data_IF_925585375813
#
_entry.id   IF_925585375813
#
_cell.length_a   1.000
_cell.length_b   1.000
_cell.length_c   1.000
_cell.angle_alpha   90.00
_cell.angle_beta   90.00
_cell.angle_gamma   90.00
#
_symmetry.space_group_name_H-M   'P 1'
#
loop_
_entity.id
_entity.type
_entity.pdbx_description
1 polymer ?
#
# COMPACT_ATOMS: atom_id res chain seq x y z
N UNK A 1 7.22 -12.57 -2.69
CA UNK A 1 8.14 -13.55 -2.97
C UNK A 1 9.06 -12.28 -3.80
N UNK A 2 10.53 -12.00 -3.11
CA UNK A 2 11.37 -11.12 -4.20
C UNK A 2 11.96 -11.55 -5.45
N UNK A 3 11.03 -10.75 -6.71
CA UNK A 3 11.67 -10.94 -8.27
C UNK A 3 10.44 -11.80 -8.55
N UNK A 4 9.67 -12.09 -8.29
CA UNK A 4 8.75 -13.05 -8.51
C UNK A 4 6.96 -12.32 -8.41
N UNK A 5 6.38 -12.76 -9.50
CA UNK A 5 4.95 -12.21 -9.75
C UNK A 5 3.92 -13.63 -10.19
N UNK A 6 3.09 -13.87 -8.91
CA UNK A 6 2.37 -15.33 -9.86
C UNK A 6 1.13 -14.53 -9.92
N UNK A 7 0.21 -14.99 -11.00
CA UNK A 7 -0.91 -14.61 -11.55
C UNK A 7 -1.75 -16.25 -11.64
N UNK A 8 -2.83 -15.76 -10.35
CA UNK A 8 -3.85 -17.63 -10.87
C UNK A 8 -5.24 -16.82 -10.54
N UNK A 9 -5.90 -17.70 -10.73
CA UNK A 9 -7.27 -17.43 -10.69
C UNK A 9 -8.13 -18.04 -12.18
N UNK A 10 -9.61 -18.29 -12.14
CA UNK A 10 -10.26 -18.55 -13.53
C UNK A 10 -10.83 -17.14 -13.49
N UNK A 11 -11.11 -17.23 -15.29
CA UNK A 11 -11.57 -16.22 -15.82
C UNK A 11 -12.20 -16.85 -17.29
N UNK A 12 -13.85 -16.24 -17.66
CA UNK A 12 -14.37 -15.98 -18.94
C UNK A 12 -14.05 -14.44 -19.63
N UNK A 13 -13.52 -14.57 -20.73
CA UNK A 13 -13.47 -13.97 -21.62
C UNK A 13 -13.19 -14.44 -22.94
N UNK A 14 -13.69 -13.58 -24.10
CA UNK A 14 -13.04 -13.35 -25.42
C UNK A 14 -11.71 -12.88 -26.01
N UNK A 15 -11.67 -11.79 -25.17
CA UNK A 15 -10.19 -11.12 -25.08
C UNK A 15 -9.10 -11.87 -25.11
N UNK A 16 -8.41 -11.37 -26.03
CA UNK A 16 -6.58 -11.83 -25.70
C UNK A 16 -6.00 -10.32 -24.53
N UNK A 17 -5.73 -11.46 -23.91
CA UNK A 17 -4.65 -10.46 -22.71
C UNK A 17 -3.35 -10.83 -22.40
N UNK A 18 -2.61 -10.05 -22.84
CA UNK A 18 -1.33 -10.02 -22.75
C UNK A 18 -0.71 -9.57 -21.19
N UNK A 19 -1.28 -10.97 -20.09
CA UNK A 19 -1.00 -11.20 -18.98
C UNK A 19 0.43 -10.05 -18.64
N UNK A 20 1.59 -10.80 -18.85
CA UNK A 20 2.71 -10.29 -18.60
C UNK A 20 2.89 -8.40 -18.92
N UNK A 21 2.28 -8.40 -19.87
CA UNK A 21 2.76 -6.99 -20.41
C UNK A 21 2.53 -6.11 -19.26
N UNK A 22 1.01 -6.61 -19.20
CA UNK A 22 -0.58 -5.66 -17.91
C UNK A 22 0.45 -5.86 -16.87
N UNK A 23 1.05 -7.08 -15.84
CA UNK A 23 1.17 -7.11 -15.01
C UNK A 23 3.04 -6.12 -14.46
N UNK A 24 3.69 -6.00 -15.64
CA UNK A 24 4.86 -4.80 -15.65
C UNK A 24 4.57 -3.75 -15.65
N UNK A 25 3.60 -3.61 -16.40
CA UNK A 25 3.11 -2.08 -16.87
C UNK A 25 2.50 -1.44 -15.54
N UNK A 26 1.77 -2.15 -14.38
CA UNK A 26 1.16 -2.01 -12.84
C UNK A 26 2.65 -2.14 -11.82
N UNK A 27 3.38 -2.65 -12.09
CA UNK A 27 4.89 -2.63 -11.43
C UNK A 27 5.44 -1.32 -11.53
N UNK A 28 5.59 -1.23 -12.85
CA UNK A 28 6.58 0.24 -13.43
C UNK A 28 5.53 1.13 -12.89
N UNK A 29 4.40 1.46 -13.20
CA UNK A 29 3.43 2.49 -12.76
C UNK A 29 3.76 2.55 -11.24
N UNK A 30 3.32 1.47 -10.45
CA UNK A 30 3.53 1.81 -9.30
C UNK A 30 4.60 2.47 -8.45
N UNK A 31 6.34 1.82 -9.54
CA UNK A 31 7.65 2.52 -9.09
C UNK A 31 8.46 2.04 -8.67
N UNK A 32 8.39 0.06 -9.23
CA UNK A 32 9.46 -0.69 -9.20
C UNK A 32 10.09 -0.76 -10.32
N UNK A 33 11.21 0.01 -10.47
CA UNK A 33 12.09 0.44 -11.63
C UNK A 33 13.28 0.02 -11.94
N UNK A 34 13.84 -0.05 -10.76
CA UNK A 34 15.14 0.05 -10.36
C UNK A 34 15.63 -1.59 -9.83
N UNK A 35 16.28 -2.33 -10.04
CA UNK A 35 16.92 -3.52 -9.73
C UNK A 35 17.45 -3.68 -8.31
N UNK A 36 17.89 -2.20 -7.53
CA UNK A 36 18.81 -2.39 -6.20
C UNK A 36 17.31 -2.32 -5.08
N UNK A 37 15.68 -1.86 -5.46
CA UNK A 37 14.70 -2.16 -4.96
C UNK A 37 14.36 -4.09 -4.60
N UNK A 38 15.48 -4.75 -5.40
CA UNK A 38 15.17 -6.58 -5.40
C UNK A 38 14.34 -6.93 -5.86
N UNK A 39 12.89 -5.75 -6.26
CA UNK A 39 11.88 -6.15 -7.17
C UNK A 39 11.75 -5.02 -8.39
N UNK A 40 11.30 -5.49 -9.90
CA UNK A 40 11.57 -4.37 -9.96
C UNK A 40 10.82 -5.17 -11.85
N UNK A 41 9.82 -3.98 -12.64
CA UNK A 41 9.00 -4.50 -13.50
C UNK A 41 9.63 -4.96 -14.66
N UNK A 42 10.80 -4.31 -15.13
CA UNK A 42 11.31 -5.00 -16.88
C UNK A 42 12.04 -6.62 -16.26
N UNK A 43 12.90 -7.33 -15.23
CA UNK A 43 13.42 -8.43 -14.89
C UNK A 43 13.06 -9.30 -14.01
N UNK A 44 11.61 -8.77 -13.40
CA UNK A 44 10.76 -10.02 -12.27
C UNK A 44 10.41 -10.83 -13.21
N UNK A 45 10.21 -12.08 -12.41
CA UNK A 45 9.52 -13.34 -13.38
C UNK A 45 8.35 -13.22 -12.76
N UNK A 46 7.46 -13.64 -14.11
CA UNK A 46 6.49 -13.61 -14.37
C UNK A 46 5.53 -14.87 -14.54
N UNK A 47 4.83 -15.34 -13.50
CA UNK A 47 4.23 -16.46 -14.07
C UNK A 47 2.75 -17.02 -13.71
N UNK A 48 1.79 -17.44 -14.81
CA UNK A 48 0.39 -17.66 -14.82
C UNK A 48 0.09 -18.88 -14.98
N UNK A 49 -1.02 -19.09 -13.74
CA UNK A 49 -1.55 -19.96 -13.60
C UNK A 49 -3.27 -19.64 -13.68
N UNK A 50 -3.45 -19.00 -14.80
CA UNK A 50 -4.94 -18.54 -15.09
C UNK A 50 -5.51 -19.51 -15.89
N UNK A 51 -6.90 -19.87 -15.58
CA UNK A 51 -7.53 -21.46 -16.52
C UNK A 51 -9.10 -20.51 -17.01
N UNK A 52 -9.73 -20.76 -17.70
CA UNK A 52 -10.87 -20.67 -18.31
C UNK A 52 -11.77 -21.08 -17.23
N UNK A 53 -12.41 -20.60 -16.46
CA UNK A 53 -13.69 -20.94 -15.74
C UNK A 53 -14.43 -21.84 -16.35
N UNK A 54 -14.76 -23.50 -15.42
CA UNK A 54 -16.10 -24.25 -15.86
C UNK A 54 -17.22 -23.86 -16.83
N UNK A 55 -17.31 -25.15 -17.68
CA UNK A 55 -18.43 -24.19 -18.09
C UNK A 55 -20.13 -24.54 -17.37
N UNK A 56 -19.65 -25.50 -16.39
CA UNK A 56 -20.46 -25.99 -15.57
C UNK A 56 -21.13 -24.92 -14.30
N UNK A 57 -19.64 -24.36 -14.05
CA UNK A 57 -19.68 -23.55 -13.12
C UNK A 57 -20.38 -22.17 -13.71
N UNK A 58 -20.15 -21.79 -15.06
CA UNK A 58 -20.46 -20.62 -16.04
C UNK A 58 -21.87 -20.47 -15.83
N UNK A 59 -22.67 -21.95 -16.15
CA UNK A 59 -23.94 -22.16 -16.38
C UNK A 59 -24.83 -21.52 -15.02
N UNK A 60 -24.00 -21.67 -14.05
CA UNK A 60 -24.72 -21.69 -13.22
C UNK A 60 -25.14 -19.68 -12.53
N UNK A 61 -23.54 -18.88 -12.87
CA UNK A 61 -23.46 -17.45 -13.25
C UNK A 61 -23.89 -16.27 -14.10
N UNK A 62 -23.66 -16.82 -15.42
CA UNK A 62 -24.01 -16.46 -16.56
C UNK A 62 -25.80 -16.44 -16.81
N UNK A 63 -26.63 -15.17 -16.58
CA UNK A 63 -27.79 -15.09 -16.48
C UNK A 63 -28.52 -14.20 -17.99
N UNK A 64 -29.31 -14.16 -18.64
CA UNK A 64 -29.93 -12.98 -19.52
C UNK A 64 -30.12 -11.63 -18.55
N UNK A 65 -30.63 -11.74 -17.54
CA UNK A 65 -30.85 -10.31 -16.49
C UNK A 65 -29.25 -10.07 -15.78
N UNK A 66 -28.45 -9.04 -16.69
CA UNK A 66 -27.25 -9.09 -15.57
C UNK A 66 -27.09 -8.42 -13.94
N UNK A 67 -28.60 -7.50 -13.96
CA UNK A 67 -28.86 -7.69 -12.92
C UNK A 67 -29.29 -9.23 -11.78
N UNK A 68 -29.03 -10.23 -12.14
CA UNK A 68 -29.14 -11.05 -11.19
C UNK A 68 -28.36 -12.18 -11.99
N UNK A 69 -27.40 -12.30 -12.01
CA UNK A 69 -26.28 -12.86 -12.25
C UNK A 69 -25.71 -13.75 -10.64
N UNK A 70 -25.50 -15.10 -11.31
CA UNK A 70 -25.11 -15.88 -10.27
C UNK A 70 -23.59 -15.66 -9.44
N UNK A 71 -23.81 -16.17 -8.22
CA UNK A 71 -22.14 -16.38 -7.62
C UNK A 71 -21.17 -17.42 -8.24
N UNK A 72 -20.07 -17.59 -8.78
CA UNK A 72 -19.18 -18.02 -9.16
C UNK A 72 -19.27 -19.26 -7.83
N UNK A 73 -19.04 -19.32 -6.54
CA UNK A 73 -19.42 -20.17 -5.58
C UNK A 73 -19.97 -19.95 -4.23
N UNK A 74 -20.19 -20.37 -3.48
CA UNK A 74 -20.85 -20.17 -2.21
C UNK A 74 -19.92 -19.62 -1.08
N UNK A 75 -20.59 -18.62 -0.41
CA UNK A 75 -19.90 -17.72 0.20
C UNK A 75 -20.61 -17.05 1.21
N UNK A 76 -19.92 -16.84 2.60
CA UNK A 76 -20.34 -16.06 3.37
C UNK A 76 -19.69 -14.66 3.60
N UNK A 77 -20.47 -13.46 3.11
CA UNK A 77 -19.83 -12.08 2.95
C UNK A 77 -20.51 -11.09 4.12
N UNK A 78 -19.45 -10.48 4.68
CA UNK A 78 -19.89 -9.36 5.86
C UNK A 78 -19.34 -8.04 5.32
N UNK A 79 -20.16 -7.16 5.29
CA UNK A 79 -19.83 -5.68 5.10
C UNK A 79 -19.70 -4.28 6.35
N UNK A 80 -19.00 -3.79 6.39
CA UNK A 80 -19.58 -2.63 7.63
C UNK A 80 -19.29 -1.11 6.41
N UNK A 81 -20.49 -0.27 7.15
CA UNK A 81 -20.35 1.11 6.70
C UNK A 81 -20.75 1.93 7.31
N UNK A 82 -19.91 3.02 7.45
CA UNK A 82 -20.01 4.51 8.86
C UNK A 82 -20.48 5.56 8.43
N UNK A 83 -21.24 6.68 8.71
CA UNK A 83 -21.04 7.65 8.68
C UNK A 83 -20.26 8.72 8.67
N UNK A 84 -19.18 8.08 9.33
CA UNK A 84 -18.10 8.86 10.02
C UNK A 84 -17.09 9.87 8.55
N UNK A 85 -17.14 8.64 7.44
CA UNK A 85 -17.14 10.08 6.40
C UNK A 85 -17.42 9.84 4.63
N UNK A 86 -17.29 10.55 3.93
CA UNK A 86 -18.41 10.95 2.60
C UNK A 86 -18.37 9.35 2.00
N UNK A 87 -17.20 8.79 1.63
CA UNK A 87 -17.15 7.48 1.58
C UNK A 87 -17.63 6.24 2.05
N UNK A 88 -18.38 6.63 3.30
CA UNK A 88 -18.95 5.74 4.28
C UNK A 88 -17.62 4.99 4.87
N UNK A 89 -16.50 4.94 4.36
CA UNK A 89 -15.51 4.13 5.13
C UNK A 89 -15.18 4.77 6.62
N UNK A 90 -14.90 3.55 8.03
CA UNK A 90 -13.63 4.40 9.21
C UNK A 90 -13.30 5.57 9.17
N UNK A 91 -13.18 6.38 9.60
CA UNK A 91 -12.61 7.68 9.78
C UNK A 91 -10.83 7.29 9.73
N UNK A 92 -10.92 6.26 11.09
CA UNK A 92 -9.09 6.09 11.12
C UNK A 92 -8.49 5.13 9.88
N UNK A 93 -9.08 4.14 8.61
CA UNK A 93 -8.70 3.94 7.83
C UNK A 93 -8.66 4.55 6.62
N UNK A 94 -10.10 5.78 6.50
CA UNK A 94 -9.79 6.32 5.55
C UNK A 94 -8.70 7.34 5.38
N UNK A 95 -8.11 8.24 7.09
CA UNK A 95 -7.32 9.01 6.82
C UNK A 95 -5.57 8.15 6.98
N UNK A 96 -6.29 6.64 7.29
CA UNK A 96 -4.61 6.15 6.98
C UNK A 96 -4.53 5.63 5.04
N UNK A 97 -5.08 5.39 4.65
CA UNK A 97 -5.18 5.88 3.21
C UNK A 97 -4.80 6.64 2.55
N UNK A 98 -5.70 8.20 2.84
CA UNK A 98 -4.86 9.18 2.26
C UNK A 98 -3.51 9.74 2.77
N UNK A 99 -3.18 9.31 3.68
CA UNK A 99 -1.71 9.29 3.71
C UNK A 99 -0.90 8.88 2.99
N UNK A 100 -0.99 7.53 2.58
CA UNK A 100 -0.25 6.71 1.65
C UNK A 100 -0.69 7.17 0.22
N UNK A 101 -1.64 7.71 0.17
CA UNK A 101 -1.81 8.74 -1.31
C UNK A 101 -1.13 9.43 -1.53
N UNK A 102 -1.21 10.37 -0.46
CA UNK A 102 -0.22 11.87 -0.53
C UNK A 102 1.10 11.41 -0.51
N UNK A 103 1.89 10.53 0.37
CA UNK A 103 2.76 10.13 0.06
C UNK A 103 3.36 9.57 -1.62
N UNK A 104 2.98 8.35 -1.42
CA UNK A 104 2.53 7.98 -3.40
C UNK A 104 2.68 9.13 -4.65
N UNK A 105 1.98 10.39 -4.17
CA UNK A 105 2.00 11.56 -4.95
C UNK A 105 3.76 12.43 -4.65
N UNK A 106 3.65 12.64 -3.42
CA UNK A 106 5.09 13.11 -3.32
C UNK A 106 5.89 11.97 -4.01
N UNK A 107 5.82 10.71 -3.56
CA UNK A 107 7.10 9.84 -4.25
C UNK A 107 7.38 10.27 -6.20
N UNK A 108 6.17 10.35 -6.22
CA UNK A 108 5.92 10.47 -8.01
C UNK A 108 6.30 12.01 -9.07
N UNK A 109 5.89 13.28 -8.14
CA UNK A 109 6.55 14.12 -8.30
C UNK A 109 7.91 14.70 -7.94
N UNK A 110 8.50 13.53 -7.13
CA UNK A 110 9.74 13.69 -7.40
C UNK A 110 10.83 15.02 -6.91
N UNK A 111 9.99 15.97 -6.30
CA UNK A 111 10.64 17.40 -5.39
C UNK A 111 10.72 17.30 -4.14
N UNK A 112 10.06 16.42 -3.63
CA UNK A 112 10.30 16.18 -1.97
C UNK A 112 10.53 14.88 -1.57
N UNK A 113 11.30 14.32 -0.92
CA UNK A 113 11.35 13.34 -0.35
C UNK A 113 11.80 12.53 -1.32
N UNK A 114 12.86 12.93 -2.19
CA UNK A 114 13.09 11.82 -3.52
C UNK A 114 13.58 10.52 -3.07
N UNK A 115 14.06 10.09 -1.69
CA UNK A 115 14.45 9.10 -1.64
C UNK A 115 13.56 7.53 -0.75
N UNK A 116 12.08 8.14 -0.72
CA UNK A 116 11.12 7.25 -0.74
C UNK A 116 11.18 6.32 -2.23
N UNK A 117 10.89 4.83 -1.52
CA UNK A 117 10.21 3.63 -2.27
C UNK A 117 8.63 3.75 -2.43
N UNK A 118 8.37 2.99 -3.21
CA UNK A 118 6.94 2.28 -3.02
C UNK A 118 6.27 1.74 -1.94
N UNK A 119 6.85 1.12 -1.16
CA UNK A 119 6.34 0.24 0.19
C UNK A 119 6.31 1.29 1.15
N UNK A 120 5.18 1.67 1.32
CA UNK A 120 4.74 1.93 2.95
C UNK A 120 3.39 1.81 3.65
N UNK A 121 3.56 1.79 5.15
CA UNK A 121 2.42 1.41 5.76
C UNK A 121 2.20 2.74 6.65
N UNK A 122 0.76 2.75 7.00
CA UNK A 122 0.30 4.17 7.48
C UNK A 122 -0.99 3.32 8.84
N UNK A 123 -0.97 3.67 9.77
CA UNK A 123 -1.74 3.50 10.77
C UNK A 123 -2.05 5.03 11.42
N UNK A 124 -3.46 4.99 12.31
CA UNK A 124 -4.23 6.61 12.75
C UNK A 124 -5.02 5.40 13.68
N UNK A 125 -5.15 6.14 14.96
CA UNK A 125 -5.86 5.33 16.18
C UNK A 125 -6.28 6.98 16.67
N UNK A 126 -7.85 6.90 16.71
CA UNK A 126 -8.72 7.68 16.73
C UNK A 126 -9.48 7.40 18.32
N UNK A 127 -9.32 8.52 19.26
CA UNK A 127 -10.31 8.50 19.95
C UNK A 127 -11.96 8.98 20.13
N UNK A 128 -12.46 8.15 20.47
CA UNK A 128 -14.02 8.43 20.41
C UNK A 128 -14.60 8.20 21.44
N UNK A 129 -15.54 9.50 21.95
CA UNK A 129 -16.69 9.59 22.58
C UNK A 129 -17.27 8.25 23.09
N UNK A 130 -18.39 8.39 24.60
CA UNK A 130 -19.42 7.12 24.50
C UNK A 130 -20.70 7.13 23.23
N UNK A 131 -20.59 8.01 22.59
CA UNK A 131 -21.81 7.66 21.94
C UNK A 131 -21.29 7.50 19.95
N UNK A 132 -19.58 7.08 20.33
CA UNK A 132 -18.59 6.41 18.95
C UNK A 132 -18.87 7.85 18.06
N UNK A 133 -18.85 9.21 18.41
CA UNK A 133 -18.55 10.02 17.55
C UNK A 133 -16.32 10.56 17.78
N UNK A 134 -15.53 10.76 17.09
CA UNK A 134 -14.51 10.73 16.94
C UNK A 134 -14.46 12.29 17.38
N UNK A 135 -13.47 12.22 18.45
CA UNK A 135 -12.85 13.43 18.96
C UNK A 135 -11.59 13.62 18.78
N UNK A 136 -10.76 13.05 18.53
CA UNK A 136 -8.74 13.56 18.16
C UNK A 136 -8.16 11.96 17.39
N UNK A 137 -7.72 12.81 17.07
CA UNK A 137 -6.65 11.38 16.37
C UNK A 137 -5.62 11.41 17.57
N UNK A 138 -5.73 10.20 18.10
CA UNK A 138 -4.36 9.65 19.36
C UNK A 138 -3.08 9.92 18.60
N UNK A 139 -3.00 8.92 17.64
CA UNK A 139 -1.56 8.37 17.05
C UNK A 139 -1.77 8.26 15.68
N UNK A 140 -0.56 8.39 14.93
CA UNK A 140 -0.52 8.39 13.68
C UNK A 140 1.32 7.50 13.26
N UNK A 141 0.97 6.89 12.48
CA UNK A 141 2.46 5.88 12.72
C UNK A 141 2.44 5.97 11.43
N UNK A 142 3.76 6.19 10.49
CA UNK A 142 4.14 6.03 8.99
C UNK A 142 5.62 5.08 9.20
N UNK A 143 5.18 4.14 8.31
CA UNK A 143 6.48 3.62 7.70
C UNK A 143 6.76 3.62 6.35
N UNK A 144 7.99 3.47 6.37
CA UNK A 144 8.46 3.69 4.61
C UNK A 144 9.69 3.28 4.07
N UNK A 145 9.67 2.51 3.09
CA UNK A 145 10.90 2.12 2.59
C UNK A 145 11.41 3.38 2.16
N UNK A 146 13.04 3.67 2.05
CA UNK A 146 13.37 4.75 1.18
C UNK A 146 15.32 4.18 0.66
N UNK A 147 15.37 5.11 0.34
CA UNK A 147 16.81 4.77 -0.22
C UNK A 147 17.96 5.17 0.69
N UNK A 148 19.17 5.02 1.04
CA UNK A 148 19.92 5.59 2.06
C UNK A 148 20.68 6.89 1.48
N UNK A 149 20.50 7.98 1.88
CA UNK A 149 19.93 9.32 1.67
C UNK A 149 21.86 9.96 2.30
N UNK A 150 21.77 9.22 3.32
CA UNK A 150 22.94 9.87 4.56
C UNK A 150 23.90 8.49 4.39
N UNK A 151 25.02 9.08 3.94
CA UNK A 151 26.11 8.23 3.92
C UNK A 151 26.80 7.96 5.52
N UNK A 152 27.15 6.44 6.46
CA UNK A 152 27.82 6.67 7.18
C UNK A 152 29.43 7.05 6.95
N UNK A 153 29.59 8.03 7.77
CA UNK A 153 31.46 8.69 8.23
C UNK A 153 32.47 7.40 7.31
N UNK A 154 32.27 6.24 7.71
CA UNK A 154 33.20 5.02 7.74
C UNK A 154 32.25 3.71 7.78
N UNK A 155 32.65 2.52 8.26
CA UNK A 155 32.29 1.18 8.21
C UNK A 155 31.89 1.06 9.22
N UNK A 156 31.96 1.79 10.49
CA UNK A 156 32.23 1.25 11.90
C UNK A 156 30.36 1.11 12.32
N UNK A 157 30.19 0.54 13.18
CA UNK A 157 28.90 0.90 13.38
C UNK A 157 27.89 1.87 14.52
N UNK A 158 29.04 2.62 14.83
CA UNK A 158 28.79 3.82 15.25
C UNK A 158 28.46 4.83 14.36
N UNK A 159 29.36 5.09 13.43
CA UNK A 159 29.05 5.78 12.39
C UNK A 159 27.38 5.58 11.27
N UNK A 160 27.29 4.44 11.26
CA UNK A 160 26.05 3.80 10.60
C UNK A 160 24.97 4.32 11.74
N UNK A 161 24.93 4.06 12.83
CA UNK A 161 23.66 4.39 13.71
C UNK A 161 23.58 6.00 14.11
N UNK A 162 24.59 6.43 13.55
CA UNK A 162 24.22 8.06 13.63
C UNK A 162 23.94 8.41 12.30
N UNK A 163 24.35 8.16 10.83
CA UNK A 163 23.53 8.43 9.73
C UNK A 163 22.24 7.75 9.73
N UNK A 164 21.88 6.65 10.48
CA UNK A 164 20.72 6.46 10.43
C UNK A 164 19.84 7.18 11.53
N UNK A 165 19.95 7.61 12.69
CA UNK A 165 19.55 9.15 13.28
C UNK A 165 19.23 9.60 12.56
N UNK A 166 20.33 10.42 11.61
CA UNK A 166 20.28 11.58 10.99
C UNK A 166 18.96 11.38 9.50
N UNK A 167 19.19 10.23 9.25
CA UNK A 167 17.85 10.01 7.97
C UNK A 167 16.45 10.20 8.79
N UNK A 168 16.60 8.92 9.83
CA UNK A 168 15.23 9.34 11.01
C UNK A 168 15.17 10.49 10.97
N UNK A 169 15.44 11.87 11.67
CA UNK A 169 15.31 13.02 11.78
C UNK A 169 15.09 13.99 10.43
N UNK A 170 15.73 14.17 9.70
CA UNK A 170 15.03 14.61 8.66
C UNK A 170 13.49 14.10 7.83
N UNK A 171 13.23 12.78 7.66
CA UNK A 171 12.02 11.85 7.58
C UNK A 171 11.10 12.65 8.78
N UNK A 172 11.31 12.58 9.83
CA UNK A 172 10.23 12.81 10.79
C UNK A 172 9.91 14.31 10.82
N UNK A 173 11.34 15.17 10.47
CA UNK A 173 10.63 16.94 10.18
C UNK A 173 9.64 17.12 8.85
N UNK A 174 9.47 16.36 8.29
CA UNK A 174 8.38 16.55 7.12
C UNK A 174 7.24 15.88 7.23
N UNK A 175 6.98 14.84 8.66
CA UNK A 175 5.87 14.38 8.77
C UNK A 175 5.52 15.05 10.00
N UNK A 176 5.82 15.79 10.80
CA UNK A 176 5.66 15.88 12.33
C UNK A 176 4.86 17.22 11.94
N UNK A 177 3.65 17.94 11.94
CA UNK A 177 2.65 18.86 12.68
C UNK A 177 3.76 18.95 14.36
N UNK A 178 3.65 19.86 15.04
CA UNK A 178 4.06 20.05 16.20
C UNK A 178 3.62 19.93 16.82
N UNK A 179 2.99 18.82 17.22
CA UNK A 179 2.15 18.37 18.49
C UNK A 179 3.58 18.01 19.74
N UNK A 180 3.60 18.73 21.19
CA UNK A 180 4.49 18.65 22.02
C UNK A 180 4.21 17.39 22.91
N UNK A 181 3.48 16.54 22.63
CA UNK A 181 3.54 14.81 23.21
C UNK A 181 4.47 13.96 21.77
N UNK A 182 4.93 14.23 20.48
CA UNK A 182 5.67 13.74 19.77
C UNK A 182 6.96 13.88 20.33
N UNK A 183 7.70 14.81 20.87
CA UNK A 183 9.08 14.56 21.12
C UNK A 183 9.46 13.62 22.50
N UNK A 184 8.22 13.09 23.08
CA UNK A 184 8.46 11.96 24.26
C UNK A 184 8.26 10.80 23.32
N UNK A 185 7.88 10.40 22.33
CA UNK A 185 7.68 8.82 22.09
C UNK A 185 8.53 8.48 21.00
N UNK A 186 9.25 9.57 20.59
CA UNK A 186 10.20 9.30 19.28
C UNK A 186 11.31 8.62 19.95
N UNK A 187 11.36 8.25 21.58
CA UNK A 187 12.54 7.57 21.77
C UNK A 187 12.51 5.77 21.94
N UNK A 188 11.44 5.56 21.54
CA UNK A 188 11.76 4.11 21.13
C UNK A 188 13.23 3.07 20.84
N UNK A 189 13.78 2.26 21.60
CA UNK A 189 14.86 1.50 21.10
C UNK A 189 15.04 0.80 19.95
#
# INVERSE_FOLDING_TARGET
>A
TTGQVVLAGEVKTKAYVDLQRIAREVINRIGYTKSEYMFEGNSCGVFSAIHEQSADINRGVEREDPMNQGAGDQGMMFGYATNETENYMPLSLDLAHKLLMVLAEIRREGKVMTYLRPDAKSQVTIEYDDNGKPVRIDTIVVSTQHDEFVAPADASKEAQLKADEEMLAKICLLYTSPSPRDRQKSRMP
#
